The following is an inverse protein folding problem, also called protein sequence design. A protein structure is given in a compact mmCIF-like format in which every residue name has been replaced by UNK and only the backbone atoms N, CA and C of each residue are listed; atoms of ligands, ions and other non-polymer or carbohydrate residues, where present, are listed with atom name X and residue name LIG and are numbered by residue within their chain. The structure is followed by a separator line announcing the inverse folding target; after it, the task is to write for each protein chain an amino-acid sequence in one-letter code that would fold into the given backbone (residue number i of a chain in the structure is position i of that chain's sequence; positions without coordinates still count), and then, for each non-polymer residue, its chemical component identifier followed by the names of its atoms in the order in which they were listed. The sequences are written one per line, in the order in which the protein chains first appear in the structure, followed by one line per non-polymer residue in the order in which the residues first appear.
data_IF_679900446676
#
_entry.id   IF_679900446676
#
_cell.length_a   1.000
_cell.length_b   1.000
_cell.length_c   1.000
_cell.angle_alpha   90.00
_cell.angle_beta   90.00
_cell.angle_gamma   90.00
#
_symmetry.space_group_name_H-M   'P 1'
#
loop_
_entity.id
_entity.type
_entity.pdbx_description
1 polymer ?
#
# COMPACT_ATOMS: atom_id res chain seq x y z
N UNK A 1 -13.14 35.53 -41.26
CA UNK A 1 -12.95 34.24 -41.22
C UNK A 1 -14.13 33.54 -41.09
N UNK A 2 -13.92 32.30 -41.76
CA UNK A 2 -15.16 31.50 -42.26
C UNK A 2 -15.87 30.88 -40.62
N UNK A 3 -16.88 30.67 -40.53
CA UNK A 3 -17.61 29.91 -39.31
C UNK A 3 -17.32 28.94 -38.54
N UNK A 4 -16.48 28.30 -39.57
CA UNK A 4 -16.15 26.78 -39.17
C UNK A 4 -14.90 26.91 -38.39
N UNK A 5 -13.82 28.11 -38.75
CA UNK A 5 -12.31 28.81 -38.15
C UNK A 5 -13.01 29.11 -36.84
N UNK A 6 -14.13 29.60 -36.89
CA UNK A 6 -14.24 29.90 -35.64
C UNK A 6 -15.03 29.34 -34.79
N UNK A 7 -16.20 28.63 -34.85
CA UNK A 7 -16.16 27.02 -34.19
C UNK A 7 -15.11 26.27 -33.86
N UNK A 8 -14.21 26.33 -34.13
CA UNK A 8 -13.05 24.98 -33.64
C UNK A 8 -12.04 26.18 -32.78
N UNK A 9 -12.11 27.47 -33.39
CA UNK A 9 -11.14 27.81 -32.18
C UNK A 9 -11.98 28.20 -30.43
N UNK A 10 -13.24 28.70 -30.57
CA UNK A 10 -14.36 28.67 -29.60
C UNK A 10 -14.29 27.24 -29.09
N UNK A 11 -14.13 26.25 -29.65
CA UNK A 11 -14.00 24.43 -29.21
C UNK A 11 -12.71 24.60 -28.39
N UNK A 12 -11.46 25.02 -29.43
CA UNK A 12 -10.44 24.69 -28.72
C UNK A 12 -10.06 25.55 -27.41
N UNK A 13 -10.52 27.50 -27.52
CA UNK A 13 -10.33 27.74 -26.07
C UNK A 13 -11.35 27.46 -25.14
N UNK A 14 -12.27 26.54 -25.03
CA UNK A 14 -13.12 26.02 -24.28
C UNK A 14 -12.42 24.31 -23.64
N UNK A 15 -11.99 23.73 -24.23
CA UNK A 15 -11.01 22.59 -23.75
C UNK A 15 -9.72 23.00 -23.30
N UNK A 16 -9.45 24.22 -23.35
CA UNK A 16 -8.00 24.45 -22.61
C UNK A 16 -8.33 25.36 -21.52
N UNK A 17 -9.96 26.28 -21.57
CA UNK A 17 -10.26 26.43 -20.11
C UNK A 17 -10.35 25.36 -18.82
N UNK A 18 -11.22 24.22 -19.46
CA UNK A 18 -11.78 22.88 -18.73
C UNK A 18 -10.38 21.93 -18.57
N UNK A 19 -9.32 22.01 -19.19
CA UNK A 19 -7.94 21.84 -18.48
C UNK A 19 -7.42 22.46 -17.38
N UNK A 20 -7.67 23.78 -17.75
CA UNK A 20 -7.09 24.93 -16.73
C UNK A 20 -7.89 24.55 -15.44
N UNK A 21 -9.29 24.46 -15.72
CA UNK A 21 -10.03 24.17 -14.49
C UNK A 21 -9.58 22.76 -13.72
N UNK A 22 -9.89 21.67 -14.82
CA UNK A 22 -8.93 20.45 -13.86
C UNK A 22 -8.14 20.49 -13.14
N UNK A 23 -6.87 20.98 -13.92
CA UNK A 23 -5.46 21.39 -12.99
C UNK A 23 -5.37 21.89 -11.57
N UNK A 24 -6.24 22.93 -11.61
CA UNK A 24 -6.57 23.75 -10.92
C UNK A 24 -7.42 22.73 -9.08
N UNK A 25 -8.38 22.51 -9.63
CA UNK A 25 -9.06 21.64 -9.15
C UNK A 25 -8.28 20.42 -8.41
N UNK A 26 -7.48 19.68 -9.54
CA UNK A 26 -6.73 19.11 -8.82
C UNK A 26 -5.37 19.36 -7.73
N UNK A 27 -4.81 20.59 -8.32
CA UNK A 27 -4.38 21.04 -7.20
C UNK A 27 -5.22 21.96 -5.92
N UNK A 28 -6.19 22.87 -6.16
CA UNK A 28 -7.32 22.99 -4.52
C UNK A 28 -7.61 21.90 -3.83
N UNK A 29 -7.85 20.63 -4.52
CA UNK A 29 -8.53 19.22 -3.84
C UNK A 29 -7.13 18.62 -3.10
N UNK A 30 -6.06 18.72 -3.98
CA UNK A 30 -4.53 18.54 -2.65
C UNK A 30 -4.05 19.45 -1.47
N UNK A 31 -4.69 20.83 -1.90
CA UNK A 31 -4.37 21.86 -0.95
C UNK A 31 -5.51 21.80 0.20
N UNK A 32 -7.00 21.39 -0.29
CA UNK A 32 -7.66 21.33 0.29
C UNK A 32 -7.81 19.83 1.65
N UNK A 33 -7.05 18.65 0.81
CA UNK A 33 -6.66 17.50 1.78
C UNK A 33 -5.25 18.07 2.82
N UNK A 34 -4.60 19.49 2.22
CA UNK A 34 -3.35 19.71 2.79
C UNK A 34 -3.59 20.70 3.92
N UNK A 35 -4.54 21.27 4.07
CA UNK A 35 -5.57 22.10 4.21
C UNK A 35 -6.32 21.46 5.87
N UNK A 36 -7.08 20.51 4.92
CA UNK A 36 -7.80 19.71 6.32
C UNK A 36 -6.76 18.96 6.82
N UNK A 37 -6.01 18.25 6.72
CA UNK A 37 -4.85 17.61 7.67
C UNK A 37 -4.02 18.48 8.27
N UNK A 38 -3.68 19.55 7.91
CA UNK A 38 -2.86 20.52 8.60
C UNK A 38 -3.97 21.38 9.72
N UNK A 39 -5.46 21.82 9.42
CA UNK A 39 -6.34 22.16 10.45
C UNK A 39 -6.64 21.19 11.23
N UNK A 40 -6.60 19.89 11.26
CA UNK A 40 -6.78 19.56 12.46
C UNK A 40 -5.51 19.44 12.77
N UNK A 41 -4.65 19.96 13.02
CA UNK A 41 -3.09 19.88 13.72
C UNK A 41 -3.08 21.20 14.10
N UNK A 42 -4.46 22.26 13.93
CA UNK A 42 -3.80 23.89 14.34
C UNK A 42 -4.98 24.38 15.03
N UNK A 43 -6.10 23.81 14.58
CA UNK A 43 -6.92 24.71 15.47
C UNK A 43 -7.48 23.75 17.10
N UNK A 44 -6.84 23.95 17.94
CA UNK A 44 -6.61 23.97 19.59
C UNK A 44 -6.08 25.12 19.82
N UNK A 45 -5.50 26.31 19.37
CA UNK A 45 -5.20 27.20 20.47
C UNK A 45 -6.11 27.98 21.11
N UNK A 46 -7.11 27.44 22.14
CA UNK A 46 -7.67 27.98 23.00
C UNK A 46 -8.59 27.18 24.17
N UNK A 47 -7.65 27.29 25.10
CA UNK A 47 -8.75 26.47 26.19
C UNK A 47 -8.46 25.23 27.11
N UNK A 48 -8.26 24.99 28.09
CA UNK A 48 -8.10 23.96 29.01
C UNK A 48 -7.78 23.10 28.91
N UNK A 49 -6.23 22.45 29.35
CA UNK A 49 -5.73 21.36 30.45
C UNK A 49 -6.75 20.47 30.55
N UNK A 50 -6.85 19.27 29.54
CA UNK A 50 -6.20 17.71 30.12
C UNK A 50 -6.75 16.78 28.92
N UNK A 51 -5.47 15.28 28.81
CA UNK A 51 -5.81 14.84 28.14
C UNK A 51 -5.63 14.55 26.14
N UNK A 52 -4.75 13.54 26.08
CA UNK A 52 -4.28 13.61 24.50
C UNK A 52 -3.80 14.44 23.65
N UNK A 53 -2.38 14.29 24.27
CA UNK A 53 -1.55 14.72 23.63
C UNK A 53 -0.82 13.35 22.35
N UNK A 54 -1.33 13.27 20.80
CA UNK A 54 -0.64 11.68 20.61
C UNK A 54 0.96 11.44 20.77
N UNK A 55 1.05 10.69 21.58
CA UNK A 55 2.82 10.57 21.74
C UNK A 55 3.46 10.61 20.70
N UNK A 56 4.48 11.06 20.58
CA UNK A 56 5.04 11.02 19.48
C UNK A 56 5.85 9.46 18.93
N UNK A 57 4.75 8.82 18.27
CA UNK A 57 5.82 7.91 17.60
C UNK A 57 6.56 7.81 16.67
N UNK A 58 8.16 7.17 17.05
CA UNK A 58 9.02 7.62 16.11
C UNK A 58 9.63 9.01 15.86
N UNK A 59 10.09 9.32 16.96
CA UNK A 59 10.52 10.86 17.51
C UNK A 59 9.13 11.59 16.57
N UNK A 60 8.17 11.27 16.26
CA UNK A 60 7.22 12.54 15.40
C UNK A 60 7.47 12.50 14.09
N UNK A 61 8.62 11.66 13.63
CA UNK A 61 8.22 11.79 11.94
C UNK A 61 7.04 11.24 11.43
N UNK A 62 7.13 11.78 10.30
CA UNK A 62 5.82 10.97 9.38
C UNK A 62 6.39 9.83 9.07
N UNK A 63 5.36 8.85 7.95
CA UNK A 63 5.72 7.67 7.01
C UNK A 63 7.27 8.16 6.48
N UNK A 64 7.42 9.13 5.12
CA UNK A 64 8.18 9.33 4.24
C UNK A 64 9.90 9.83 5.26
N UNK A 65 9.64 10.57 6.36
CA UNK A 65 10.14 11.23 7.17
C UNK A 65 11.02 9.93 7.39
N UNK A 66 10.25 8.86 8.37
CA UNK A 66 10.90 8.15 9.00
C UNK A 66 11.63 6.85 8.02
N UNK A 67 11.05 6.27 6.33
CA UNK A 67 11.54 5.70 5.65
C UNK A 67 13.26 6.53 5.25
N UNK A 68 12.85 7.78 4.99
CA UNK A 68 14.31 8.75 4.73
C UNK A 68 15.52 8.22 5.60
N UNK A 69 15.08 8.76 7.17
CA UNK A 69 15.86 8.66 7.93
C UNK A 69 16.56 7.11 8.24
N UNK A 70 15.51 6.41 8.55
CA UNK A 70 16.29 4.99 8.61
C UNK A 70 17.32 4.46 7.16
N UNK A 71 16.83 4.89 5.78
CA UNK A 71 17.62 4.74 4.89
C UNK A 71 18.87 4.98 4.93
N UNK A 72 18.97 6.58 5.63
CA UNK A 72 20.18 6.94 5.85
C UNK A 72 21.07 6.28 6.93
N UNK A 73 20.36 6.03 7.76
CA UNK A 73 20.82 5.23 9.28
C UNK A 73 21.56 3.52 9.00
N UNK A 74 20.79 3.36 7.58
CA UNK A 74 21.23 2.04 7.23
C UNK A 74 22.45 2.00 6.55
N UNK A 75 22.80 3.03 5.66
CA UNK A 75 24.26 3.73 5.15
C UNK A 75 24.97 4.45 5.98
N UNK A 76 25.18 4.16 7.21
CA UNK A 76 25.73 4.57 8.66
C UNK A 76 25.89 5.97 8.87
N UNK A 77 24.42 6.74 8.55
CA UNK A 77 24.41 7.98 9.26
C UNK A 77 23.95 8.35 10.49
N UNK A 78 24.02 9.02 11.47
CA UNK A 78 23.57 9.11 12.68
C UNK A 78 22.46 9.43 12.83
N UNK A 79 21.93 8.84 13.81
CA UNK A 79 20.50 8.15 14.64
C UNK A 79 20.25 9.84 15.57
N UNK A 80 19.84 11.11 14.45
CA UNK A 80 19.72 12.21 14.74
C UNK A 80 18.04 12.15 15.65
N UNK A 81 17.17 11.27 15.87
CA UNK A 81 15.92 11.51 15.97
C UNK A 81 15.56 10.38 17.08
N UNK A 82 16.50 9.04 17.85
CA UNK A 82 16.96 8.37 18.67
C UNK A 82 15.74 7.27 18.07
N UNK A 83 15.43 7.14 16.91
CA UNK A 83 14.62 6.35 16.16
C UNK A 83 14.94 4.50 16.30
N UNK A 84 16.57 4.34 16.25
CA UNK A 84 16.91 3.05 16.26
C UNK A 84 16.33 1.70 17.46
N UNK A 85 15.89 2.23 18.88
CA UNK A 85 15.22 1.59 19.66
C UNK A 85 13.80 0.97 19.10
N UNK A 86 13.35 1.78 18.26
CA UNK A 86 11.93 1.60 17.37
C UNK A 86 11.96 0.28 16.38
N UNK A 87 13.31 -0.02 15.97
CA UNK A 87 13.37 -0.99 14.71
C UNK A 87 12.54 -1.91 14.53
N UNK A 88 12.22 -2.68 15.40
CA UNK A 88 11.09 -3.65 15.27
C UNK A 88 10.11 -3.12 15.16
N UNK A 89 9.85 -2.21 15.61
CA UNK A 89 8.05 -1.88 15.43
C UNK A 89 8.05 -1.04 13.99
N UNK A 90 9.14 -0.34 13.30
CA UNK A 90 9.28 0.24 12.32
C UNK A 90 9.35 -1.12 11.06
N UNK A 91 9.84 -1.88 11.10
CA UNK A 91 10.29 -3.81 10.53
C UNK A 91 8.66 -3.99 10.34
N UNK A 92 8.01 -4.28 11.91
CA UNK A 92 6.52 -4.77 11.46
C UNK A 92 5.74 -3.69 10.71
N UNK A 93 5.93 -2.13 10.93
CA UNK A 93 4.92 -1.42 10.26
C UNK A 93 5.13 -2.22 8.68
N UNK A 94 6.50 -2.43 8.16
CA UNK A 94 7.11 -2.13 6.81
C UNK A 94 6.40 -3.48 6.14
N UNK A 95 6.73 -4.43 7.20
CA UNK A 95 6.24 -6.05 6.69
C UNK A 95 4.50 -6.11 6.37
N UNK A 96 3.83 -5.36 7.49
CA UNK A 96 2.53 -5.26 7.17
C UNK A 96 1.83 -4.73 6.13
N UNK A 97 2.90 -3.71 5.35
CA UNK A 97 2.17 -3.18 4.38
C UNK A 97 2.70 -3.52 3.31
N UNK A 98 3.96 -4.12 2.95
CA UNK A 98 4.40 -4.91 2.10
C UNK A 98 3.34 -6.09 1.72
N UNK A 99 2.92 -6.90 3.07
CA UNK A 99 1.86 -7.69 2.45
C UNK A 99 0.59 -7.37 2.41
N UNK A 100 0.30 -6.59 2.75
CA UNK A 100 -1.45 -5.81 3.05
C UNK A 100 -1.05 -6.14 1.06
N UNK A 101 -0.38 -5.19 0.24
CA UNK A 101 -0.14 -4.56 -1.05
C UNK A 101 -0.15 -6.08 -1.90
N UNK A 102 0.79 -7.33 -1.59
CA UNK A 102 0.62 -8.43 -2.11
C UNK A 102 -0.86 -8.70 -2.14
N UNK A 103 -1.41 -8.91 -0.91
CA UNK A 103 -2.52 -9.68 -0.68
C UNK A 103 -3.82 -8.74 -1.24
N UNK A 104 -3.90 -7.35 -1.09
CA UNK A 104 -4.81 -6.80 -2.61
C UNK A 104 -4.44 -7.55 -3.44
N UNK A 105 -3.27 -7.06 -3.95
CA UNK A 105 -2.60 -7.29 -5.43
C UNK A 105 -3.48 -8.84 -5.94
N UNK A 106 -3.15 -9.96 -5.21
CA UNK A 106 -3.61 -10.98 -5.43
C UNK A 106 -5.20 -11.33 -5.34
N UNK A 107 -5.94 -10.55 -4.40
CA UNK A 107 -7.71 -10.46 -4.09
C UNK A 107 -7.83 -10.00 -5.32
N UNK A 108 -7.09 -8.64 -6.09
CA UNK A 108 -7.58 -8.22 -7.40
C UNK A 108 -7.22 -8.93 -8.77
N UNK A 109 -6.37 -9.77 -8.45
CA UNK A 109 -5.91 -10.57 -9.65
C UNK A 109 -7.36 -12.19 -9.61
N UNK A 110 -7.41 -12.49 -8.50
CA UNK A 110 -8.44 -13.64 -9.00
C UNK A 110 -9.97 -12.81 -8.93
N UNK A 111 -10.54 -11.87 -8.69
CA UNK A 111 -12.11 -11.10 -9.11
C UNK A 111 -11.77 -10.11 -10.14
N UNK A 112 -10.73 -10.34 -10.79
CA UNK A 112 -11.04 -9.07 -11.96
C UNK A 112 -10.86 -7.84 -11.93
N UNK A 113 -10.44 -7.43 -10.96
CA UNK A 113 -11.12 -5.99 -9.79
C UNK A 113 -9.68 -5.19 -10.18
N UNK A 114 -9.78 -3.71 -10.80
CA UNK A 114 -8.51 -3.05 -10.69
C UNK A 114 -8.56 -1.47 -9.69
N UNK A 115 -8.42 -1.91 -8.37
CA UNK A 115 -7.80 -0.80 -7.56
C UNK A 115 -6.60 -0.76 -7.07
N UNK A 116 -6.14 -0.40 -7.18
CA UNK A 116 -4.63 -0.11 -6.99
C UNK A 116 -4.99 0.44 -5.35
N UNK A 117 -4.28 -0.37 -4.13
CA UNK A 117 -4.47 0.27 -3.29
C UNK A 117 -3.65 1.76 -2.66
N UNK A 118 -4.15 3.06 -2.14
CA UNK A 118 -3.35 3.99 -1.83
C UNK A 118 -1.94 3.64 -0.97
N UNK A 119 -1.15 4.49 -1.51
CA UNK A 119 0.06 4.68 -0.96
C UNK A 119 0.35 6.29 -0.86
N UNK A 120 0.81 6.61 0.23
CA UNK A 120 0.57 5.80 1.75
C UNK A 120 -0.22 4.88 2.08
N UNK A 121 -0.08 4.16 3.18
CA UNK A 121 -1.04 2.98 3.52
C UNK A 121 -1.26 4.02 5.33
N UNK A 122 -2.57 3.93 5.42
CA UNK A 122 -3.10 4.17 6.67
C UNK A 122 -2.87 2.98 7.83
N UNK A 123 -2.26 2.61 8.83
CA UNK A 123 -2.08 1.59 9.46
C UNK A 123 -2.77 1.73 10.40
N UNK A 124 -3.83 0.71 11.11
CA UNK A 124 -4.33 1.30 12.43
C UNK A 124 -3.69 0.46 13.91
N UNK A 125 -3.02 1.23 14.38
CA UNK A 125 -2.33 0.65 15.35
C UNK A 125 -3.00 0.76 16.83
N UNK A 126 -2.52 0.16 17.75
CA UNK A 126 -3.18 0.41 19.19
C UNK A 126 -3.31 1.86 19.61
N UNK A 127 -2.29 2.35 19.25
CA UNK A 127 -2.32 3.57 19.72
C UNK A 127 -2.32 4.97 18.97
N UNK A 128 -3.17 4.73 17.55
CA UNK A 128 -3.67 5.73 17.04
C UNK A 128 -3.10 5.14 15.33
N UNK A 129 -3.32 5.86 14.24
CA UNK A 129 -3.36 5.76 12.65
C UNK A 129 -1.86 6.05 12.48
N UNK A 130 -0.95 5.13 12.02
CA UNK A 130 0.62 6.10 11.37
C UNK A 130 0.32 5.40 9.79
N UNK A 131 1.04 6.11 8.86
CA UNK A 131 1.24 6.55 7.76
C UNK A 131 2.22 5.81 7.45
N UNK A 132 2.30 4.37 7.15
CA UNK A 132 2.90 3.64 6.50
C UNK A 132 3.39 4.26 5.21
N UNK A 133 4.85 4.35 4.84
CA UNK A 133 5.42 4.87 3.41
C UNK A 133 6.78 3.68 2.74
N UNK A 134 6.37 3.60 1.60
CA UNK A 134 6.84 2.52 0.81
C UNK A 134 7.15 3.16 -0.25
N UNK A 135 8.50 3.48 -1.55
CA UNK A 135 8.86 3.73 -2.36
C UNK A 135 7.78 3.34 -3.48
N UNK A 136 7.32 4.22 -4.04
CA UNK A 136 6.12 4.47 -5.55
C UNK A 136 6.42 3.10 -6.10
N UNK A 137 7.74 2.83 -6.77
CA UNK A 137 7.93 2.08 -7.35
C UNK A 137 8.17 0.43 -6.91
N UNK A 138 8.30 0.58 -5.96
CA UNK A 138 8.86 -0.90 -5.13
C UNK A 138 7.09 -1.34 -4.70
N UNK A 139 6.08 -0.64 -3.94
CA UNK A 139 4.86 -0.50 -3.83
C UNK A 139 3.59 -1.24 -4.73
N UNK A 140 3.98 -0.46 -6.05
CA UNK A 140 3.34 -0.91 -6.92
C UNK A 140 4.01 -2.13 -7.94
N UNK A 141 5.02 -2.07 -7.91
CA UNK A 141 5.86 -3.55 -8.28
C UNK A 141 5.08 -4.75 -7.46
N UNK A 142 5.19 -4.50 -5.97
CA UNK A 142 4.54 -5.79 -5.37
C UNK A 142 3.23 -5.81 -5.35
N UNK A 143 2.01 -4.68 -5.87
CA UNK A 143 0.82 -4.95 -6.19
C UNK A 143 0.53 -5.61 -7.86
N UNK A 144 1.31 -5.04 -8.11
CA UNK A 144 1.24 -5.29 -9.73
C UNK A 144 1.64 -6.78 -9.87
N UNK A 145 2.84 -7.83 -8.99
CA UNK A 145 3.44 -8.85 -8.92
C UNK A 145 2.15 -9.93 -8.30
N UNK A 146 1.55 -9.85 -7.17
CA UNK A 146 0.71 -10.22 -6.40
C UNK A 146 -0.61 -10.14 -7.44
N UNK A 147 -0.95 -9.29 -7.97
CA UNK A 147 -2.24 -9.43 -8.79
C UNK A 147 -2.20 -10.18 -10.18
N UNK A 148 -0.78 -10.15 -10.32
CA UNK A 148 -0.48 -11.85 -11.73
C UNK A 148 -0.27 -12.72 -11.08
N UNK A 149 -0.21 -12.81 -10.16
CA UNK A 149 -0.13 -14.28 -8.99
C UNK A 149 -1.59 -14.65 -8.78
N UNK A 150 -2.10 -13.48 -8.53
CA UNK A 150 -3.84 -13.80 -8.24
C UNK A 150 -4.72 -14.36 -9.11
N UNK A 151 -4.15 -13.51 -10.44
CA UNK A 151 -4.63 -14.13 -12.01
C UNK A 151 -3.68 -15.48 -12.67
N UNK A 152 -3.09 -16.06 -11.91
CA UNK A 152 -2.59 -17.27 -12.81
C UNK A 152 -3.08 -18.35 -12.53
N UNK A 153 -3.25 -19.46 -12.67
CA UNK A 153 -3.74 -21.06 -12.48
C UNK A 153 -2.50 -21.56 -13.03
N UNK A 154 -1.35 -21.47 -13.51
CA UNK A 154 0.02 -21.92 -13.95
C UNK A 154 0.89 -21.99 -12.95
N UNK A 155 1.32 -22.73 -12.00
CA UNK A 155 2.35 -23.52 -11.12
C UNK A 155 3.49 -23.06 -11.34
N UNK A 156 3.83 -23.23 -12.80
CA UNK A 156 5.44 -22.63 -13.47
C UNK A 156 5.13 -20.80 -13.02
N UNK A 157 4.49 -20.41 -13.47
CA UNK A 157 4.05 -19.13 -13.47
C UNK A 157 4.04 -18.35 -12.40
N UNK A 158 2.72 -18.89 -11.07
CA UNK A 158 2.81 -18.59 -10.08
C UNK A 158 4.31 -18.57 -9.10
N UNK A 159 5.03 -19.99 -9.22
CA UNK A 159 6.43 -20.08 -8.51
C UNK A 159 7.56 -19.30 -9.49
N UNK A 160 7.53 -18.63 -10.68
CA UNK A 160 8.21 -17.68 -10.79
C UNK A 160 7.46 -15.35 -10.65
N UNK A 161 6.47 -15.58 -10.50
CA UNK A 161 5.99 -14.61 -10.12
C UNK A 161 6.22 -14.55 -8.81
N UNK A 162 6.48 -15.62 -7.83
CA UNK A 162 6.71 -15.54 -6.03
C UNK A 162 8.35 -15.07 -5.90
N UNK A 163 8.66 -15.78 -6.72
CA UNK A 163 10.65 -15.33 -6.81
C UNK A 163 10.64 -13.86 -7.43
N UNK A 164 9.98 -13.63 -8.28
CA UNK A 164 10.11 -12.15 -8.21
C UNK A 164 9.71 -11.00 -7.11
N UNK A 165 8.66 -11.57 -6.58
CA UNK A 165 7.59 -10.65 -5.34
C UNK A 165 9.17 -10.75 -4.13
N UNK A 166 9.40 -11.88 -3.97
CA UNK A 166 10.59 -11.89 -3.37
C UNK A 166 11.82 -11.11 -3.41
N UNK A 167 12.33 -11.34 -4.68
CA UNK A 167 13.26 -10.43 -5.24
C UNK A 167 13.18 -8.93 -4.79
N UNK A 168 11.84 -8.34 -5.25
CA UNK A 168 11.09 -6.89 -4.46
C UNK A 168 11.50 -6.82 -3.23
N UNK A 169 10.70 -7.81 -2.51
CA UNK A 169 11.13 -7.77 -0.80
C UNK A 169 12.49 -7.81 -0.14
N UNK A 170 13.55 -8.29 -1.13
CA UNK A 170 14.77 -8.66 -0.78
C UNK A 170 15.37 -6.95 -0.50
N UNK A 171 15.01 -6.01 -2.11
CA UNK A 171 15.14 -4.99 -2.36
C UNK A 171 14.63 -3.97 -1.39
N UNK A 172 13.93 -4.41 -1.09
CA UNK A 172 13.56 -3.71 0.52
C UNK A 172 14.42 -3.52 1.52
N UNK A 173 14.68 -5.16 1.63
CA UNK A 173 15.28 -5.31 2.82
C UNK A 173 16.62 -4.94 2.98
N UNK A 174 17.62 -4.82 1.68
CA UNK A 174 18.34 -4.47 1.56
C UNK A 174 18.60 -3.12 1.66
N UNK A 175 17.76 -2.25 1.13
CA UNK A 175 17.81 -0.50 1.53
C UNK A 175 17.89 -0.17 2.88
N UNK A 176 17.10 -0.84 3.79
CA UNK A 176 16.69 -0.44 5.32
C UNK A 176 17.55 -1.41 6.58
N UNK A 177 18.74 -2.41 5.74
CA UNK A 177 19.14 -3.33 6.25
C UNK A 177 18.30 -4.40 7.50
N UNK A 178 17.26 -4.75 7.14
CA UNK A 178 16.11 -5.65 7.80
C UNK A 178 16.16 -6.54 8.03
N UNK A 179 17.16 -7.23 7.34
CA UNK A 179 17.76 -8.43 6.98
C UNK A 179 16.96 -9.33 6.33
N UNK A 180 17.05 -11.02 6.62
CA UNK A 180 16.49 -12.04 5.71
C UNK A 180 14.96 -12.61 6.50
N UNK A 181 14.81 -12.43 7.65
CA UNK A 181 13.49 -12.48 8.43
C UNK A 181 12.50 -11.66 8.52
N UNK A 182 12.73 -10.77 7.74
CA UNK A 182 11.92 -9.81 7.01
C UNK A 182 11.21 -10.21 5.75
N UNK A 183 11.87 -10.44 4.48
CA UNK A 183 11.58 -11.49 3.78
C UNK A 183 10.56 -12.63 3.95
N UNK A 184 11.21 -13.50 4.76
CA UNK A 184 10.64 -14.83 5.18
C UNK A 184 9.19 -14.57 5.83
N UNK A 185 9.24 -13.61 6.56
CA UNK A 185 8.18 -13.06 7.19
C UNK A 185 6.84 -12.41 6.37
N UNK A 186 7.33 -11.31 5.09
CA UNK A 186 6.68 -10.82 4.55
C UNK A 186 5.81 -12.13 3.25
N UNK A 187 7.00 -12.93 3.12
CA UNK A 187 6.70 -13.86 1.52
C UNK A 187 5.44 -15.23 2.29
N UNK A 188 5.80 -15.34 3.83
CA UNK A 188 4.85 -16.49 4.27
C UNK A 188 3.08 -16.80 3.89
N UNK A 189 2.77 -15.20 3.36
CA UNK A 189 1.05 -15.91 2.97
C UNK A 189 1.25 -16.17 1.61
N UNK A 190 2.17 -16.13 0.70
CA UNK A 190 2.44 -16.15 -0.43
C UNK A 190 2.35 -17.49 -0.88
N UNK A 191 0.93 -18.26 -1.56
CA UNK A 191 0.69 -19.28 -1.82
C UNK A 191 1.86 -19.74 -3.45
N UNK A 192 2.78 -20.36 -3.32
CA UNK A 192 3.28 -21.18 -4.45
C UNK A 192 2.32 -22.36 -5.35
N UNK A 193 1.77 -22.70 -4.81
CA UNK A 193 1.27 -23.67 -5.02
C UNK A 193 -0.58 -22.78 -5.53
N UNK A 194 -1.17 -23.63 -6.57
CA UNK A 194 -2.90 -22.77 -6.63
C UNK A 194 -3.56 -23.58 -5.54
N UNK A 195 -4.28 -22.33 -4.89
CA UNK A 195 -5.76 -23.40 -4.14
C UNK A 195 -5.95 -25.06 -4.16
N UNK A 196 -5.97 -25.88 -4.05
CA UNK A 196 -6.43 -27.00 -4.05
C UNK A 196 -7.77 -26.56 -3.92
N UNK A 197 -8.49 -27.13 -4.86
CA UNK A 197 -10.09 -26.97 -4.94
C UNK A 197 -10.74 -28.30 -4.15
N UNK A 198 -11.17 -28.19 -2.94
CA UNK A 198 -11.70 -28.86 -2.11
C UNK A 198 -12.46 -29.72 -2.67
N UNK A 199 -12.23 -30.94 -2.75
CA UNK A 199 -12.87 -32.05 -2.71
C UNK A 199 -14.25 -32.61 -2.50
N UNK A 200 -15.28 -31.90 -3.64
CA UNK A 200 -16.77 -31.67 -3.03
C UNK A 200 -16.76 -32.71 -2.08
N UNK A 201 -17.72 -32.67 -1.50
CA UNK A 201 -18.50 -33.79 -0.23
C UNK A 201 -18.83 -34.50 -1.42
N UNK A 202 -18.13 -35.78 -1.37
CA UNK A 202 -18.90 -36.60 -1.87
C UNK A 202 -19.75 -37.13 -1.11
N UNK A 203 -20.81 -37.00 -1.70
CA UNK A 203 -21.83 -37.52 -1.18
C UNK A 203 -22.81 -39.05 -1.00
N UNK A 204 -22.19 -39.41 -0.06
CA UNK A 204 -22.53 -41.26 0.24
C UNK A 204 -24.02 -41.15 -0.24
N UNK A 205 -24.23 -42.41 -1.46
CA UNK A 205 -24.75 -42.55 -1.69
C UNK A 205 -25.38 -43.40 -0.56
N UNK A 206 -27.01 -42.35 0.24
CA UNK A 206 -27.63 -43.83 1.31
C UNK A 206 -27.82 -44.90 0.48
N UNK A 207 -27.52 -45.80 1.17
CA UNK A 207 -27.69 -47.44 0.92
C UNK A 207 -29.15 -47.25 1.17
N UNK A 208 -29.82 -47.76 0.53
CA UNK A 208 -31.44 -48.06 0.95
C UNK A 208 -31.75 -49.62 1.14
N UNK A 209 -32.31 -49.60 2.50
CA UNK A 209 -32.31 -51.35 2.25
C UNK A 209 -33.67 -51.59 2.33
N UNK A 210 -34.10 -52.23 1.26
CA UNK A 210 -35.66 -52.63 1.14
C UNK A 210 -35.28 -54.31 0.66
N UNK A 211 -35.71 -54.96 1.91
CA UNK A 211 -36.34 -56.39 1.77
C UNK A 211 -35.72 -57.00 2.80
N UNK A 212 -36.48 -57.11 3.69
CA UNK A 212 -36.84 -58.21 4.70
C UNK A 212 -38.52 -58.64 5.91
#
# INVERSE_FOLDING_TARGET
MSLENIVIAVSLLLGIVLLILIIYLISRVNDLEAKAFSQQGIASSGEKKTENEPQKVFGGLSGRQLWDEWVSIANGGDDQYGIKGDRDRFLALLELHARSLIKTGMEHGASSTNEQPSNPLTIKMLRGEFESFLPSSQASRLYELGRELGASEDTKQRAALSAALAETVEAISMGIDAGSSFVESTMRDVPINPPESEPGQELVPSDNPDSG
#
